data_IF_112557170270
#
_entry.id   IF_112557170270
#
_cell.length_a   1.000
_cell.length_b   1.000
_cell.length_c   1.000
_cell.angle_alpha   90.00
_cell.angle_beta   90.00
_cell.angle_gamma   90.00
#
_symmetry.space_group_name_H-M   'P 1'
#
loop_
_entity.id
_entity.type
_entity.pdbx_description
1 polymer ?
#
# COMPACT_ATOMS: atom_id res chain seq x y z
N UNK A 1 63.26 -27.21 39.31
CA UNK A 1 63.15 -28.39 38.73
C UNK A 1 61.99 -28.55 37.78
N UNK A 2 61.59 -28.17 36.68
CA UNK A 2 60.81 -28.03 36.19
C UNK A 2 59.86 -29.03 35.30
N UNK A 3 58.40 -29.12 35.76
CA UNK A 3 57.12 -30.00 34.38
C UNK A 3 57.42 -28.89 33.44
N UNK A 4 57.53 -29.11 32.26
CA UNK A 4 57.16 -29.34 31.16
C UNK A 4 56.26 -30.01 30.94
N UNK A 5 54.65 -28.93 31.08
CA UNK A 5 53.22 -29.17 30.64
C UNK A 5 53.22 -29.37 29.20
N UNK A 6 53.63 -30.64 28.44
CA UNK A 6 53.20 -31.04 27.03
C UNK A 6 51.94 -30.34 26.67
N UNK A 7 51.70 -29.28 26.23
CA UNK A 7 50.40 -28.71 25.62
C UNK A 7 50.53 -29.09 24.32
N UNK A 8 49.63 -30.00 24.02
CA UNK A 8 49.49 -30.77 22.53
C UNK A 8 47.77 -29.92 22.05
N UNK A 9 47.72 -28.67 22.07
CA UNK A 9 47.04 -27.58 20.94
C UNK A 9 47.24 -28.03 19.87
N UNK A 10 46.66 -28.94 19.34
CA UNK A 10 46.08 -29.20 17.98
C UNK A 10 44.66 -29.04 17.40
N UNK A 11 44.36 -27.72 17.15
CA UNK A 11 42.84 -27.56 16.40
C UNK A 11 42.29 -28.57 15.27
N UNK A 12 41.99 -28.71 14.89
CA UNK A 12 40.42 -28.53 14.33
C UNK A 12 40.61 -27.92 13.20
N UNK A 13 41.23 -28.25 12.10
CA UNK A 13 41.41 -27.45 11.09
C UNK A 13 41.08 -28.33 9.40
N UNK A 14 39.55 -29.52 9.66
CA UNK A 14 39.67 -30.31 8.69
C UNK A 14 37.94 -29.42 8.60
N UNK A 15 37.98 -28.82 7.03
CA UNK A 15 37.02 -28.19 6.61
C UNK A 15 37.24 -26.81 5.89
N UNK A 16 37.84 -26.17 5.60
CA UNK A 16 38.50 -24.98 4.28
C UNK A 16 39.15 -24.81 3.19
N UNK A 17 38.83 -26.62 2.46
CA UNK A 17 39.66 -26.34 1.48
C UNK A 17 39.49 -26.57 -0.46
N UNK A 18 38.12 -26.98 0.24
CA UNK A 18 37.76 -27.16 -1.31
C UNK A 18 36.36 -26.63 -2.24
N UNK A 19 36.19 -25.52 -1.70
CA UNK A 19 34.92 -24.58 -2.33
C UNK A 19 35.83 -23.91 -3.24
N UNK A 20 36.62 -23.76 -3.55
CA UNK A 20 37.44 -22.93 -4.95
C UNK A 20 37.34 -23.30 -6.38
N UNK A 21 37.48 -25.03 -6.14
CA UNK A 21 37.42 -25.56 -7.23
C UNK A 21 36.76 -26.05 -7.81
N UNK A 22 35.13 -26.36 -7.52
CA UNK A 22 33.93 -26.22 -8.24
C UNK A 22 33.59 -24.82 -8.79
N UNK A 23 33.64 -23.80 -8.49
CA UNK A 23 33.33 -22.48 -8.64
C UNK A 23 33.94 -21.94 -9.91
N UNK A 24 34.98 -22.23 -9.62
CA UNK A 24 35.66 -21.80 -11.28
C UNK A 24 35.79 -22.59 -12.41
N UNK A 25 35.68 -23.81 -12.29
CA UNK A 25 34.90 -25.17 -13.56
C UNK A 25 33.64 -24.83 -13.91
N UNK A 26 32.69 -24.41 -13.04
CA UNK A 26 31.37 -23.90 -13.79
C UNK A 26 31.27 -22.80 -13.98
N UNK A 27 32.22 -21.90 -13.26
CA UNK A 27 31.97 -20.63 -14.25
C UNK A 27 32.83 -20.26 -15.24
N UNK A 28 33.28 -21.81 -15.97
CA UNK A 28 34.66 -21.68 -16.68
C UNK A 28 33.80 -21.99 -18.12
N UNK A 29 33.15 -23.07 -17.52
CA UNK A 29 32.14 -23.84 -18.59
C UNK A 29 31.02 -23.59 -19.11
N UNK A 30 30.36 -22.27 -18.08
CA UNK A 30 29.09 -21.58 -18.42
C UNK A 30 28.86 -20.44 -18.21
N UNK A 31 30.05 -19.84 -18.65
CA UNK A 31 30.18 -18.41 -19.44
C UNK A 31 29.46 -17.75 -19.93
N UNK A 32 28.57 -18.35 -21.07
CA UNK A 32 27.51 -17.67 -21.76
C UNK A 32 25.90 -17.56 -20.79
N UNK A 33 25.85 -18.80 -20.15
CA UNK A 33 24.91 -19.08 -19.46
C UNK A 33 24.70 -17.86 -18.11
N UNK A 34 25.77 -17.75 -17.39
CA UNK A 34 26.06 -17.53 -16.43
C UNK A 34 25.91 -15.31 -17.19
N UNK A 35 26.41 -14.98 -17.76
CA UNK A 35 26.54 -13.97 -18.64
C UNK A 35 24.87 -13.67 -18.69
N UNK A 36 23.83 -14.41 -19.32
CA UNK A 36 22.69 -14.27 -19.22
C UNK A 36 22.32 -14.58 -18.34
N UNK A 37 22.48 -15.27 -17.44
CA UNK A 37 21.72 -14.69 -15.77
C UNK A 37 21.50 -13.63 -15.22
N UNK A 38 23.08 -13.27 -15.12
CA UNK A 38 23.56 -11.98 -14.26
C UNK A 38 22.47 -10.95 -15.16
N UNK A 39 22.91 -10.81 -16.42
CA UNK A 39 22.07 -10.09 -17.39
C UNK A 39 20.68 -9.89 -17.09
N UNK A 40 19.99 -11.15 -17.05
CA UNK A 40 18.65 -11.43 -16.28
C UNK A 40 18.20 -11.06 -15.06
N UNK A 41 18.89 -11.13 -14.37
CA UNK A 41 18.91 -10.48 -12.54
C UNK A 41 19.13 -8.33 -12.63
N UNK A 42 20.09 -8.16 -13.69
CA UNK A 42 20.07 -6.53 -13.63
C UNK A 42 18.86 -6.48 -14.07
N UNK A 43 18.32 -6.90 -15.31
CA UNK A 43 17.57 -6.35 -15.81
C UNK A 43 15.94 -6.49 -15.30
N UNK A 44 15.72 -7.51 -14.24
CA UNK A 44 14.72 -7.62 -12.99
C UNK A 44 14.86 -6.79 -11.98
N UNK A 45 16.16 -6.21 -11.80
CA UNK A 45 15.86 -5.23 -10.96
C UNK A 45 16.22 -3.82 -11.53
N UNK A 46 16.69 -3.85 -12.20
CA UNK A 46 16.32 -2.53 -13.06
C UNK A 46 14.62 -2.03 -13.42
N UNK A 47 13.87 -2.96 -13.91
CA UNK A 47 12.53 -3.17 -13.96
C UNK A 47 11.97 -2.71 -12.48
N UNK A 48 12.25 -3.71 -11.77
CA UNK A 48 11.46 -3.23 -10.30
C UNK A 48 12.05 -2.14 -9.86
N UNK A 49 13.14 -1.47 -9.88
CA UNK A 49 13.80 -0.22 -9.26
C UNK A 49 13.37 0.96 -9.76
N UNK A 50 13.02 0.89 -11.39
CA UNK A 50 12.87 1.58 -12.12
C UNK A 50 10.93 1.91 -11.98
N UNK A 51 10.35 0.52 -11.84
CA UNK A 51 8.99 0.86 -11.83
C UNK A 51 8.68 1.50 -10.96
N UNK A 52 9.35 1.30 -9.46
CA UNK A 52 9.14 2.22 -8.26
C UNK A 52 9.34 3.46 -8.58
N UNK A 53 10.62 4.28 -9.20
CA UNK A 53 10.89 5.42 -9.58
C UNK A 53 9.70 5.91 -10.42
N UNK A 54 9.44 5.60 -11.60
CA UNK A 54 8.57 5.74 -12.85
C UNK A 54 7.20 5.93 -12.36
N UNK A 55 6.70 4.83 -11.44
CA UNK A 55 5.51 5.29 -10.25
C UNK A 55 5.69 6.35 -9.06
N UNK A 56 6.47 6.74 -9.37
CA UNK A 56 6.74 7.83 -7.72
C UNK A 56 6.46 9.53 -8.63
N UNK A 57 6.33 9.69 -9.77
CA UNK A 57 6.49 11.18 -10.08
C UNK A 57 5.26 11.34 -10.74
N UNK A 58 4.03 11.98 -9.78
CA UNK A 58 3.02 12.73 -9.95
C UNK A 58 3.25 13.69 -10.27
N UNK A 59 3.47 14.48 -11.54
CA UNK A 59 3.89 15.41 -11.87
C UNK A 59 2.71 14.97 -13.10
N UNK A 60 1.62 16.24 -12.30
CA UNK A 60 0.67 16.91 -13.55
C UNK A 60 1.26 17.70 -14.27
N UNK A 61 0.92 17.85 -15.50
CA UNK A 61 1.30 18.57 -16.29
C UNK A 61 0.80 19.80 -16.53
N UNK A 62 1.25 20.92 -16.08
CA UNK A 62 1.47 21.77 -15.64
C UNK A 62 1.19 22.79 -17.06
N UNK A 63 -0.17 23.28 -17.44
CA UNK A 63 0.16 23.94 -18.87
C UNK A 63 0.16 25.78 -18.50
N UNK A 64 1.82 25.82 -19.00
CA UNK A 64 1.99 27.67 -18.30
C UNK A 64 1.11 28.44 -18.88
N UNK A 65 0.27 29.19 -17.87
CA UNK A 65 -0.09 30.17 -18.37
C UNK A 65 0.33 31.49 -17.33
N UNK A 66 1.78 32.13 -18.46
CA UNK A 66 2.04 33.39 -17.81
C UNK A 66 1.62 34.48 -17.16
N UNK A 67 1.33 34.51 -15.75
CA UNK A 67 1.27 35.36 -14.84
C UNK A 67 1.85 35.29 -13.81
N UNK A 68 2.55 36.50 -13.19
CA UNK A 68 3.42 36.74 -12.43
C UNK A 68 3.30 36.00 -11.25
N UNK A 69 4.71 36.13 -10.74
CA UNK A 69 5.55 35.44 -9.33
C UNK A 69 4.53 36.13 -8.40
N UNK A 70 3.81 35.21 -7.39
CA UNK A 70 3.62 35.03 -6.17
C UNK A 70 3.94 33.67 -5.62
N UNK A 71 4.75 34.26 -4.55
CA UNK A 71 5.44 32.92 -3.91
C UNK A 71 4.58 31.84 -3.14
N UNK A 72 3.64 31.66 -3.59
CA UNK A 72 2.43 30.59 -3.11
C UNK A 72 3.35 29.57 -2.12
N UNK A 73 3.87 29.35 -1.16
CA UNK A 73 3.25 28.33 -0.01
C UNK A 73 1.88 28.04 -0.69
N UNK A 74 1.06 27.58 -1.03
CA UNK A 74 0.36 26.56 -1.39
C UNK A 74 0.27 25.71 -0.82
N UNK A 75 -0.17 26.37 0.78
CA UNK A 75 -0.81 25.01 1.59
C UNK A 75 -1.88 23.74 1.32
N UNK A 76 -1.12 22.81 1.34
CA UNK A 76 -2.16 21.86 0.97
C UNK A 76 -2.92 21.60 2.35
N UNK A 77 -4.07 22.28 1.58
CA UNK A 77 -5.36 22.61 2.42
C UNK A 77 -5.49 20.70 2.73
N UNK A 78 -5.07 20.42 3.86
CA UNK A 78 -5.87 19.00 4.32
C UNK A 78 -7.24 19.34 4.74
N UNK A 79 -7.95 18.07 4.46
CA UNK A 79 -9.03 17.41 4.46
C UNK A 79 -9.30 16.72 5.75
N UNK A 80 -10.03 17.06 6.11
CA UNK A 80 -10.31 15.82 7.75
C UNK A 80 -11.77 15.14 7.19
N UNK A 81 -11.98 13.66 7.19
CA UNK A 81 -12.80 12.91 6.71
C UNK A 81 -12.97 12.16 7.30
N UNK A 82 -14.32 11.61 8.13
CA UNK A 82 -14.80 10.32 8.37
C UNK A 82 -15.19 9.09 7.98
N UNK A 83 -14.57 7.69 7.88
CA UNK A 83 -15.26 6.85 7.33
C UNK A 83 -15.21 5.83 8.43
N UNK A 84 -16.71 4.80 8.19
CA UNK A 84 -17.12 4.42 9.02
C UNK A 84 -18.31 3.28 9.00
N UNK A 85 -18.53 2.04 9.66
CA UNK A 85 -19.13 0.69 9.41
C UNK A 85 -18.05 -0.43 9.12
N UNK A 86 -18.50 -1.05 7.84
CA UNK A 86 -17.70 -2.40 7.61
C UNK A 86 -16.60 -2.17 6.49
N UNK A 87 -15.64 -1.59 6.99
CA UNK A 87 -14.35 -1.43 6.85
C UNK A 87 -13.48 -2.02 7.29
N UNK A 88 -11.70 -1.95 6.95
CA UNK A 88 -10.85 -2.36 8.07
C UNK A 88 -10.04 -1.61 8.67
N UNK A 89 -10.67 -0.52 8.60
CA UNK A 89 -10.07 0.74 10.04
C UNK A 89 -10.75 1.60 9.61
N UNK A 90 -12.02 1.56 10.44
CA UNK A 90 -12.88 2.90 10.70
C UNK A 90 -11.99 4.06 11.22
N UNK A 91 -12.36 5.33 10.89
CA UNK A 91 -11.79 6.22 12.00
C UNK A 91 -11.95 7.54 10.76
N UNK A 92 -11.07 8.64 11.21
CA UNK A 92 -10.74 9.74 10.72
C UNK A 92 -9.60 9.66 10.18
N UNK A 93 -9.54 10.94 8.99
CA UNK A 93 -8.52 10.13 8.01
C UNK A 93 -8.31 12.20 7.55
N UNK A 94 -6.58 12.33 7.80
CA UNK A 94 -6.73 13.78 6.84
C UNK A 94 -5.74 12.63 5.40
N UNK A 95 -6.52 13.60 4.24
CA UNK A 95 -6.21 13.76 3.05
C UNK A 95 -5.73 15.06 2.45
N UNK A 96 -5.12 15.40 1.43
CA UNK A 96 -4.55 16.46 0.62
C UNK A 96 -6.30 16.95 -0.27
N UNK A 97 -6.11 18.17 -0.45
CA UNK A 97 -7.47 18.87 -0.83
C UNK A 97 -7.61 18.08 -2.30
N UNK A 98 -8.97 17.94 -3.03
CA UNK A 98 -8.60 17.53 -4.24
C UNK A 98 -8.70 15.48 -4.34
N UNK A 99 -8.21 15.21 -3.35
CA UNK A 99 -9.05 13.20 -3.02
C UNK A 99 -10.27 12.93 -3.11
N UNK A 100 -10.27 11.61 -3.57
CA UNK A 100 -11.64 11.47 -4.07
C UNK A 100 -12.20 10.50 -2.98
N UNK A 101 -13.28 9.89 -2.70
CA UNK A 101 -13.62 8.69 -2.09
C UNK A 101 -12.98 7.07 -2.09
N UNK A 102 -12.44 6.98 -3.27
CA UNK A 102 -11.54 5.95 -3.45
C UNK A 102 -10.62 5.89 -2.49
N UNK A 103 -9.53 7.17 -2.60
CA UNK A 103 -8.35 7.69 -1.64
C UNK A 103 -8.43 7.31 -0.47
N UNK A 104 -9.76 7.79 0.15
CA UNK A 104 -10.23 7.14 1.75
C UNK A 104 -10.49 5.92 1.71
N UNK A 105 -10.94 5.27 1.16
CA UNK A 105 -11.08 3.77 1.07
C UNK A 105 -9.90 2.98 0.83
N UNK A 106 -8.85 2.88 -0.05
CA UNK A 106 -7.66 2.72 0.10
C UNK A 106 -6.60 3.07 1.36
N UNK A 107 -6.77 4.20 1.57
CA UNK A 107 -6.21 4.57 3.26
C UNK A 107 -7.03 3.75 4.17
N UNK A 108 -8.34 4.05 4.25
CA UNK A 108 -9.09 2.70 5.26
C UNK A 108 -8.63 1.27 5.06
N UNK A 109 -7.52 0.65 4.07
CA UNK A 109 -7.70 -0.16 3.83
C UNK A 109 -8.80 -1.42 3.34
N UNK A 110 -9.63 -0.75 2.45
CA UNK A 110 -10.75 -0.78 1.78
C UNK A 110 -11.56 -1.92 2.39
N UNK A 111 -12.62 -2.30 1.83
CA UNK A 111 -13.67 -3.11 2.51
C UNK A 111 -13.61 -4.46 3.53
N UNK A 112 -14.64 -4.02 4.69
CA UNK A 112 -14.53 -5.70 5.31
C UNK A 112 -14.98 -6.71 4.60
N UNK A 113 -14.81 -8.00 4.83
CA UNK A 113 -15.45 -9.11 4.35
C UNK A 113 -17.02 -9.35 5.07
N UNK A 114 -17.42 -8.80 5.46
CA UNK A 114 -18.94 -8.36 6.02
C UNK A 114 -19.38 -6.86 5.44
N UNK A 115 -18.89 -6.05 4.71
CA UNK A 115 -19.31 -4.93 3.89
C UNK A 115 -20.06 -5.65 2.88
N UNK A 116 -21.12 -4.91 2.67
CA UNK A 116 -22.19 -4.83 1.59
C UNK A 116 -21.55 -4.42 0.48
N UNK A 117 -20.81 -5.15 -0.44
CA UNK A 117 -20.36 -4.20 -1.77
C UNK A 117 -21.27 -4.47 -2.52
N UNK A 118 -22.51 -4.88 -2.84
CA UNK A 118 -23.42 -4.38 -3.60
C UNK A 118 -23.71 -3.21 -3.81
N UNK A 119 -24.07 -3.10 -2.31
CA UNK A 119 -24.74 -1.43 -1.78
C UNK A 119 -23.84 -0.37 -2.10
N UNK A 120 -22.40 -0.80 -2.18
CA UNK A 120 -21.17 0.37 -2.51
C UNK A 120 -21.12 0.45 -3.80
N UNK A 121 -20.98 -0.81 -4.71
CA UNK A 121 -21.11 0.00 -6.15
C UNK A 121 -22.32 0.56 -6.73
N UNK A 122 -23.57 0.74 -6.08
CA UNK A 122 -24.77 1.12 -6.31
C UNK A 122 -25.01 2.64 -6.18
N UNK A 123 -24.35 3.22 -4.79
CA UNK A 123 -24.58 4.10 -3.78
C UNK A 123 -23.93 5.25 -3.71
N UNK A 124 -22.15 4.64 -3.94
CA UNK A 124 -20.74 5.48 -3.47
C UNK A 124 -20.28 5.69 -5.35
N UNK A 125 -20.17 6.98 -5.58
CA UNK A 125 -19.28 7.34 -6.51
C UNK A 125 -17.71 7.45 -5.97
N UNK A 126 -17.13 6.53 -6.45
CA UNK A 126 -15.62 6.22 -5.90
C UNK A 126 -14.68 7.19 -6.50
N UNK A 127 -14.99 8.18 -7.20
CA UNK A 127 -14.35 9.20 -8.24
C UNK A 127 -14.99 10.13 -7.65
N UNK A 128 -15.94 10.57 -6.93
CA UNK A 128 -16.70 11.78 -6.59
C UNK A 128 -14.90 12.42 -5.35
N UNK A 129 -14.89 13.74 -5.72
CA UNK A 129 -13.94 14.62 -4.44
C UNK A 129 -14.65 14.27 -3.28
N UNK A 130 -13.68 14.42 -2.14
CA UNK A 130 -14.03 14.80 -1.28
C UNK A 130 -13.94 15.76 -0.46
N UNK A 131 -14.84 16.58 0.02
CA UNK A 131 -14.82 18.12 1.15
C UNK A 131 -14.28 17.71 2.25
N UNK A 132 -14.00 18.58 3.00
CA UNK A 132 -13.54 18.96 4.40
C UNK A 132 -14.90 18.28 5.35
N UNK A 133 -14.94 17.82 6.29
CA UNK A 133 -15.89 17.34 7.65
C UNK A 133 -17.11 16.45 6.74
N UNK A 134 -16.56 15.37 5.33
CA UNK A 134 -17.46 14.74 4.89
C UNK A 134 -17.63 13.24 5.74
N UNK A 135 -18.46 12.68 6.25
CA UNK A 135 -18.91 11.52 6.45
C UNK A 135 -19.40 10.17 5.63
N UNK A 136 -18.49 9.30 5.59
CA UNK A 136 -18.85 8.20 4.24
C UNK A 136 -19.19 7.22 5.75
N UNK A 137 -20.30 6.10 5.42
CA UNK A 137 -20.83 5.00 6.01
C UNK A 137 -20.63 3.77 4.97
N UNK A 138 -20.52 2.69 5.74
CA UNK A 138 -20.25 1.49 4.47
C UNK A 138 -21.19 0.25 5.25
N UNK A 139 -22.14 0.03 5.00
CA UNK A 139 -23.13 -1.13 6.07
C UNK A 139 -22.72 -2.15 5.95
N UNK A 140 -22.86 -3.26 6.78
CA UNK A 140 -22.66 -4.56 6.61
C UNK A 140 -23.66 -5.20 5.35
N UNK A 141 -23.53 -6.33 4.82
CA UNK A 141 -24.38 -6.98 4.24
C UNK A 141 -25.66 -7.32 4.71
N UNK A 142 -26.77 -7.10 3.92
CA UNK A 142 -28.01 -7.30 4.91
C UNK A 142 -28.49 -5.50 5.68
N UNK A 143 -27.38 -4.95 6.31
CA UNK A 143 -28.00 -4.33 7.35
C UNK A 143 -29.16 -3.05 6.82
N UNK A 144 -28.80 -2.59 5.28
CA UNK A 144 -30.00 -1.62 4.68
C UNK A 144 -30.87 -1.96 4.52
N UNK A 145 -31.55 -3.63 4.38
CA UNK A 145 -32.95 -3.52 4.69
C UNK A 145 -33.98 -3.63 5.39
N UNK A 146 -33.29 -3.17 6.83
CA UNK A 146 -34.00 -3.08 8.13
C UNK A 146 -34.83 -1.79 7.65
N UNK A 147 -33.58 -0.68 7.65
CA UNK A 147 -33.98 1.06 7.98
C UNK A 147 -35.46 1.41 7.00
N UNK A 148 -35.87 0.74 5.94
CA UNK A 148 -36.98 1.16 5.21
C UNK A 148 -38.33 0.26 5.96
N UNK A 149 -38.18 -0.86 6.62
CA UNK A 149 -39.14 -1.32 6.84
C UNK A 149 -39.77 -0.87 8.38
N UNK A 150 -39.24 0.29 9.31
CA UNK A 150 -39.24 0.60 10.62
C UNK A 150 -40.36 2.32 10.73
N UNK A 151 -40.54 2.33 9.52
CA UNK A 151 -41.56 3.26 9.10
C UNK A 151 -43.26 3.44 8.88
N UNK A 152 -43.90 1.81 8.93
CA UNK A 152 -44.83 1.35 8.47
C UNK A 152 -45.74 0.98 10.06
N UNK A 153 -45.08 1.05 10.91
CA UNK A 153 -45.81 0.67 12.18
C UNK A 153 -46.58 1.29 13.21
N UNK A 154 -45.37 3.04 13.20
CA UNK A 154 -45.72 3.76 14.08
C UNK A 154 -47.05 5.17 13.95
N UNK A 155 -47.76 4.53 13.24
CA UNK A 155 -48.87 5.64 12.60
C UNK A 155 -50.28 5.32 12.87
N UNK A 156 -49.84 4.84 14.38
CA UNK A 156 -51.20 4.94 15.36
C UNK A 156 -51.58 6.48 16.15
N UNK A 157 -51.87 7.22 15.30
CA UNK A 157 -52.50 8.75 16.14
C UNK A 157 -53.99 8.57 15.52
N UNK A 158 -54.44 8.66 16.14
CA UNK A 158 -56.21 9.31 16.26
C UNK A 158 -56.00 10.71 16.69
N UNK A 159 -56.41 11.05 15.96
CA UNK A 159 -56.82 12.90 16.08
C UNK A 159 -58.34 13.11 16.22
N UNK A 160 -59.33 13.31 16.59
CA UNK A 160 -60.45 13.86 17.06
C UNK A 160 -61.66 13.42 15.88
#
# INVERSE_FOLDING_TARGET
MDREIIDVGLGDKEGKVERKFLLEEFLENNKFTIGILLLGIILVGAGVLGFKVINFSGNQPEVQILGEENTDNSGKEELVVEISGEIQKPGVYNLTSGSRINDLLIAAGGLSVNADRDWVVKNVNLAQKLTDGAKIFIPAVGENSQTDNQAVEGKININT
#
